data_IF_579192122531
#
_entry.id   IF_579192122531
#
_cell.length_a   1.000
_cell.length_b   1.000
_cell.length_c   1.000
_cell.angle_alpha   90.00
_cell.angle_beta   90.00
_cell.angle_gamma   90.00
#
_symmetry.space_group_name_H-M   'P 1'
#
loop_
_entity.id
_entity.type
_entity.pdbx_description
1 polymer ?
#
# COMPACT_ATOMS: atom_id res chain seq x y z
N UNK A 1 -13.07 -27.22 -32.06
CA UNK A 1 -13.04 -27.25 -30.59
C UNK A 1 -12.05 -27.42 -30.35
N UNK A 2 -11.10 -25.86 -29.49
CA UNK A 2 -10.40 -25.72 -28.66
C UNK A 2 -10.52 -24.52 -27.99
N UNK A 3 -11.03 -24.88 -26.58
CA UNK A 3 -11.12 -23.85 -25.01
C UNK A 3 -9.55 -23.05 -25.07
N UNK A 4 -9.33 -21.81 -25.57
CA UNK A 4 -8.56 -20.80 -24.67
C UNK A 4 -8.99 -20.45 -23.82
N UNK A 5 -7.81 -21.42 -22.65
CA UNK A 5 -8.20 -20.74 -21.42
C UNK A 5 -7.78 -19.37 -21.10
N UNK A 6 -8.71 -18.55 -21.07
CA UNK A 6 -8.00 -17.05 -20.31
C UNK A 6 -7.80 -17.04 -19.10
N UNK A 7 -6.12 -16.75 -19.25
CA UNK A 7 -5.19 -16.74 -17.87
C UNK A 7 -6.35 -15.14 -17.12
N UNK A 8 -6.46 -15.18 -15.91
CA UNK A 8 -6.77 -13.70 -14.67
C UNK A 8 -5.52 -13.16 -15.57
N UNK A 9 -5.51 -12.13 -16.25
CA UNK A 9 -4.45 -11.09 -16.30
C UNK A 9 -4.40 -10.57 -15.12
N UNK A 10 -3.39 -10.31 -14.05
CA UNK A 10 -3.69 -9.40 -12.75
C UNK A 10 -2.76 -8.60 -13.62
N UNK A 11 -3.54 -7.86 -14.56
CA UNK A 11 -2.82 -6.05 -14.62
C UNK A 11 -3.43 -5.33 -13.70
N UNK A 12 -2.36 -5.27 -12.87
CA UNK A 12 -2.33 -4.10 -11.65
C UNK A 12 -1.75 -3.06 -11.99
N UNK A 13 -2.10 -2.28 -13.25
CA UNK A 13 -1.70 -1.51 -13.46
C UNK A 13 -1.65 0.03 -12.88
N UNK A 14 -0.44 0.54 -12.68
CA UNK A 14 -0.35 1.54 -11.39
C UNK A 14 -0.93 2.86 -11.84
N UNK A 15 -1.79 2.86 -13.13
CA UNK A 15 -1.49 4.34 -13.86
C UNK A 15 -3.10 4.43 -13.64
N UNK A 16 -3.63 5.17 -12.66
CA UNK A 16 -4.97 6.41 -12.43
C UNK A 16 -5.19 6.40 -10.83
N UNK A 17 -4.78 6.57 -10.13
CA UNK A 17 -4.48 6.73 -8.49
C UNK A 17 -5.67 7.74 -8.73
N UNK A 18 -6.61 8.01 -9.89
CA UNK A 18 -8.16 8.90 -9.75
C UNK A 18 -8.05 9.59 -8.13
N UNK A 19 -8.23 10.92 -8.02
CA UNK A 19 -8.40 11.41 -6.55
C UNK A 19 -9.63 10.98 -5.12
N UNK A 20 -10.15 9.95 -5.93
CA UNK A 20 -10.99 8.94 -4.98
C UNK A 20 -9.85 8.11 -4.12
N UNK A 21 -8.51 8.32 -3.87
CA UNK A 21 -7.73 7.42 -2.97
C UNK A 21 -7.57 7.88 -1.87
N UNK A 22 -7.95 9.19 -2.02
CA UNK A 22 -7.45 10.39 -0.98
C UNK A 22 -9.02 10.46 0.22
N UNK A 23 -9.68 10.31 -0.63
CA UNK A 23 -10.86 9.71 0.24
C UNK A 23 -11.70 8.48 0.97
N UNK A 24 -10.64 7.61 0.30
CA UNK A 24 -10.24 6.43 1.32
C UNK A 24 -9.36 6.31 2.27
N UNK A 25 -8.63 7.52 2.53
CA UNK A 25 -7.55 7.29 3.55
C UNK A 25 -8.33 8.19 4.38
N UNK A 26 -9.81 8.96 4.83
CA UNK A 26 -10.49 8.99 5.37
C UNK A 26 -11.00 8.33 6.33
N UNK A 27 -11.53 6.78 5.78
CA UNK A 27 -12.03 6.07 6.64
C UNK A 27 -11.41 4.90 7.22
N UNK A 28 -9.83 5.27 7.17
CA UNK A 28 -8.81 4.51 7.93
C UNK A 28 -9.08 5.27 9.56
N UNK A 29 -9.29 6.94 9.61
CA UNK A 29 -9.37 7.04 10.85
C UNK A 29 -10.85 6.67 11.79
N UNK A 30 -11.85 6.18 11.21
CA UNK A 30 -12.70 5.12 12.20
C UNK A 30 -12.00 3.93 12.74
N UNK A 31 -10.64 3.40 12.46
CA UNK A 31 -9.72 2.35 12.99
C UNK A 31 -8.56 2.74 14.40
N UNK A 32 -9.03 2.09 15.31
CA UNK A 32 -8.18 1.81 16.76
C UNK A 32 -6.55 2.50 16.38
N UNK A 33 -5.63 3.34 16.83
CA UNK A 33 -4.44 3.56 16.68
C UNK A 33 -3.71 2.11 16.50
N UNK A 34 -4.02 0.96 17.68
CA UNK A 34 -3.34 -0.37 17.66
C UNK A 34 -4.07 -1.16 16.14
N UNK A 35 -5.13 -0.88 15.64
CA UNK A 35 -5.32 -1.63 14.55
C UNK A 35 -4.86 -1.20 12.93
N UNK A 36 -4.08 0.25 13.00
CA UNK A 36 -4.05 0.83 12.15
C UNK A 36 -2.26 0.19 12.10
N UNK A 37 -1.86 0.36 13.52
CA UNK A 37 -0.51 -0.04 13.34
C UNK A 37 0.00 -1.19 13.09
N UNK A 38 -0.76 -2.41 13.12
CA UNK A 38 -1.13 -3.33 12.65
C UNK A 38 -0.81 -3.77 11.34
N UNK A 39 -2.10 -3.05 10.71
CA UNK A 39 -2.32 -2.95 9.51
C UNK A 39 -1.22 -2.70 8.60
N UNK A 40 -0.10 -1.33 8.96
CA UNK A 40 0.79 -1.54 8.85
C UNK A 40 2.18 -2.03 8.33
N UNK A 41 2.26 -2.69 9.13
CA UNK A 41 3.01 -3.63 9.54
C UNK A 41 2.89 -4.70 8.58
N UNK A 42 0.99 -4.83 8.35
CA UNK A 42 0.80 -6.41 7.27
C UNK A 42 1.47 -5.66 5.65
N UNK A 43 0.68 -4.82 5.57
CA UNK A 43 0.99 -3.69 4.33
C UNK A 43 2.56 -3.43 3.88
N UNK A 44 3.30 -3.10 5.24
CA UNK A 44 4.81 -3.26 4.81
C UNK A 44 5.43 -4.67 4.74
N UNK A 45 4.81 -5.56 5.16
CA UNK A 45 5.33 -6.95 4.79
C UNK A 45 4.53 -7.53 3.25
N UNK A 46 3.65 -6.73 2.89
CA UNK A 46 3.07 -7.12 1.58
C UNK A 46 4.32 -6.65 0.29
N UNK A 47 4.57 -5.19 1.08
CA UNK A 47 5.44 -4.65 -0.01
C UNK A 47 6.57 -4.78 -0.14
N UNK A 48 7.21 -5.47 0.79
CA UNK A 48 8.29 -6.39 1.09
C UNK A 48 8.51 -7.89 0.28
N UNK A 49 7.53 -8.17 -0.10
CA UNK A 49 7.44 -8.92 -1.13
C UNK A 49 6.83 -10.76 0.01
N UNK A 50 6.52 -10.11 1.30
CA UNK A 50 6.12 -11.38 2.16
C UNK A 50 4.37 -11.93 2.08
N UNK A 51 4.03 -11.13 1.34
CA UNK A 51 2.31 -11.11 1.28
C UNK A 51 2.00 -10.60 2.26
N UNK A 52 0.01 -10.61 2.06
CA UNK A 52 -0.84 -9.75 3.04
C UNK A 52 -1.61 -11.41 3.88
N UNK A 53 -1.69 -10.91 4.96
CA UNK A 53 -2.89 -12.13 5.04
C UNK A 53 -4.46 -11.29 5.42
N UNK A 54 -5.46 -11.42 4.75
CA UNK A 54 -6.62 -10.26 4.17
C UNK A 54 -7.69 -10.96 5.02
N UNK A 55 -7.38 -12.58 5.77
CA UNK A 55 -8.37 -13.35 6.87
C UNK A 55 -7.93 -12.51 8.38
N UNK A 56 -6.50 -12.62 8.75
CA UNK A 56 -6.15 -11.78 9.46
C UNK A 56 -6.79 -10.12 9.90
N UNK A 57 -6.71 -9.47 8.65
CA UNK A 57 -6.67 -8.17 8.94
C UNK A 57 -8.32 -7.81 8.75
N UNK A 58 -8.99 -8.76 7.91
CA UNK A 58 -10.59 -8.29 8.08
C UNK A 58 -11.06 -8.85 9.75
N UNK A 59 -10.51 -10.10 10.35
CA UNK A 59 -10.97 -9.90 11.75
C UNK A 59 -10.51 -8.93 12.65
N UNK A 60 -9.45 -8.40 12.05
CA UNK A 60 -8.71 -7.00 12.81
C UNK A 60 -9.76 -5.97 12.95
N UNK A 61 -10.31 -6.00 11.13
CA UNK A 61 -11.20 -4.83 10.92
C UNK A 61 -13.01 -4.63 11.48
N UNK A 62 -13.32 -6.31 11.20
CA UNK A 62 -14.54 -6.69 12.03
C UNK A 62 -15.10 -5.90 12.70
N UNK A 63 -14.34 -4.96 13.61
CA UNK A 63 -15.07 -4.04 15.05
C UNK A 63 -15.19 -2.48 13.79
N UNK A 64 -14.88 -2.41 13.51
CA UNK A 64 -14.82 -1.62 12.01
C UNK A 64 -15.80 -1.72 11.29
N UNK A 65 -16.22 -2.48 10.78
CA UNK A 65 -17.48 -2.46 10.15
C UNK A 65 -17.06 -2.46 8.70
N UNK A 66 -15.61 -2.82 8.46
CA UNK A 66 -15.35 -2.84 6.79
C UNK A 66 -15.64 -3.81 6.26
N UNK A 67 -15.73 -3.79 5.02
CA UNK A 67 -16.13 -5.10 4.52
C UNK A 67 -15.05 -5.58 3.25
N UNK A 68 -15.01 -6.42 3.17
CA UNK A 68 -13.47 -6.64 1.83
C UNK A 68 -12.96 -5.62 0.99
N UNK A 69 -14.06 -5.02 0.54
CA UNK A 69 -13.95 -3.85 -0.06
C UNK A 69 -13.13 -2.86 0.54
N UNK A 70 -13.78 -2.18 1.76
CA UNK A 70 -12.97 -1.24 2.13
C UNK A 70 -11.31 -1.66 2.89
N UNK A 71 -11.37 -3.13 3.40
CA UNK A 71 -9.87 -3.64 3.68
C UNK A 71 -8.98 -3.57 2.69
N UNK A 72 -9.21 -3.77 1.37
CA UNK A 72 -8.72 -3.90 0.45
C UNK A 72 -8.04 -2.16 -0.14
N UNK A 73 -8.87 -2.03 -0.26
CA UNK A 73 -9.12 0.16 -0.07
C UNK A 73 -7.83 0.87 0.64
N UNK A 74 -8.10 0.19 2.17
CA UNK A 74 -7.21 0.40 2.99
C UNK A 74 -5.98 0.01 3.06
N UNK A 75 -5.68 -0.89 2.37
CA UNK A 75 -4.27 -1.48 1.99
C UNK A 75 -3.36 -0.83 0.92
N UNK A 76 -4.52 -0.47 -0.23
CA UNK A 76 -4.02 0.08 -1.06
C UNK A 76 -3.65 1.09 -1.45
N UNK A 77 -4.49 2.02 -0.19
CA UNK A 77 -4.25 3.70 0.34
C UNK A 77 -2.77 3.38 1.09
N UNK A 78 -2.68 2.78 2.13
CA UNK A 78 -1.45 2.46 3.19
C UNK A 78 -0.01 2.07 2.20
N UNK A 79 -0.48 0.94 1.33
CA UNK A 79 0.70 0.96 0.38
C UNK A 79 1.24 1.59 -0.44
N UNK A 80 0.19 2.31 -1.08
CA UNK A 80 0.46 3.52 -1.66
C UNK A 80 1.03 4.60 -1.41
N UNK A 81 0.58 5.11 -0.01
CA UNK A 81 1.04 6.43 0.80
C UNK A 81 2.70 5.48 1.46
N UNK A 82 3.06 4.61 1.79
CA UNK A 82 4.38 4.13 2.52
C UNK A 82 5.01 3.59 1.11
N UNK A 83 4.87 3.51 0.07
CA UNK A 83 6.08 3.54 -1.49
C UNK A 83 6.02 4.50 -1.61
N UNK A 84 4.99 5.53 -1.34
CA UNK A 84 5.07 6.93 -2.35
C UNK A 84 6.77 7.81 -1.15
N UNK A 85 6.25 7.29 0.05
CA UNK A 85 7.11 8.26 1.25
C UNK A 85 8.33 7.34 0.90
N UNK A 86 8.64 6.63 1.07
CA UNK A 86 10.27 5.99 0.66
C UNK A 86 10.84 6.13 -0.59
N UNK A 87 9.56 5.93 -1.57
CA UNK A 87 10.53 6.36 -3.16
C UNK A 87 10.92 8.17 -3.08
N UNK A 88 10.05 8.99 -2.60
CA UNK A 88 10.63 10.38 -2.21
C UNK A 88 11.47 10.60 -1.28
N UNK A 89 11.82 9.72 -0.08
CA UNK A 89 12.44 9.20 1.10
C UNK A 89 12.48 10.30 2.42
N UNK A 90 10.95 10.41 1.98
CA UNK A 90 10.03 11.62 3.26
C UNK A 90 10.39 10.74 4.42
N UNK A 91 10.67 11.55 5.50
CA UNK A 91 10.90 11.38 7.07
C UNK A 91 9.84 11.21 7.33
N UNK A 92 9.93 10.85 9.14
CA UNK A 92 8.45 10.00 9.35
C UNK A 92 7.89 11.84 10.17
N UNK A 93 8.73 12.63 10.44
CA UNK A 93 8.12 13.72 10.96
C UNK A 93 6.28 14.47 9.57
N UNK A 94 7.13 14.34 8.09
CA UNK A 94 6.94 14.89 7.33
C UNK A 94 5.41 13.50 6.89
N UNK A 95 5.99 12.98 6.88
CA UNK A 95 5.02 11.61 6.94
C UNK A 95 3.85 11.87 7.36
N UNK A 96 3.91 11.97 8.67
CA UNK A 96 2.88 12.57 10.06
C UNK A 96 2.28 13.89 9.25
N UNK A 97 2.76 14.46 8.98
CA UNK A 97 1.69 15.88 8.48
C UNK A 97 1.32 15.53 7.56
N UNK A 98 1.71 14.48 6.43
CA UNK A 98 0.64 14.62 5.08
C UNK A 98 -0.25 13.98 5.64
N UNK A 99 -0.33 12.41 6.72
CA UNK A 99 -1.50 11.74 7.50
C UNK A 99 -2.33 12.54 8.18
N UNK A 100 -2.02 14.09 9.19
CA UNK A 100 -2.63 14.31 9.51
C UNK A 100 -3.76 15.24 9.24
N UNK A 101 -3.12 15.93 7.47
CA UNK A 101 -3.87 16.60 6.76
C UNK A 101 -4.76 15.64 6.22
N UNK A 102 -4.87 14.29 5.90
CA UNK A 102 -5.72 13.71 5.18
C UNK A 102 -6.90 13.70 6.82
N UNK A 103 -6.82 13.90 7.47
CA UNK A 103 -7.34 13.70 8.86
C UNK A 103 -7.17 12.92 9.65
N UNK A 104 -6.17 12.30 9.67
CA UNK A 104 -5.74 11.16 10.74
C UNK A 104 -5.13 11.89 12.24
N UNK A 105 -5.90 11.20 13.21
CA UNK A 105 -5.32 11.75 14.12
C UNK A 105 -3.84 11.77 14.93
N UNK A 106 -3.12 12.55 15.52
CA UNK A 106 -1.52 12.59 15.38
C UNK A 106 -1.34 11.66 16.09
N UNK A 107 -1.99 10.63 17.28
CA UNK A 107 -1.34 9.94 17.47
C UNK A 107 -1.33 8.42 16.70
N UNK A 108 -2.46 8.45 15.63
CA UNK A 108 -2.43 7.64 14.54
C UNK A 108 -1.34 8.10 13.27
N UNK A 109 -0.99 9.15 13.18
CA UNK A 109 -0.28 9.40 12.13
C UNK A 109 1.17 9.18 13.18
N UNK A 110 1.68 9.60 14.01
CA UNK A 110 2.80 8.98 14.62
C UNK A 110 3.06 7.76 14.56
N UNK A 111 2.16 6.80 15.32
CA UNK A 111 2.26 5.52 15.45
C UNK A 111 2.52 4.67 13.74
N UNK A 112 2.03 5.03 13.05
CA UNK A 112 2.10 4.57 11.61
C UNK A 112 3.59 5.33 11.25
N UNK A 113 4.11 6.17 11.22
CA UNK A 113 5.44 6.78 11.37
C UNK A 113 6.51 6.17 11.74
N UNK A 114 6.22 5.72 12.95
CA UNK A 114 7.26 4.54 13.57
C UNK A 114 7.55 3.45 13.01
N UNK A 115 6.22 3.01 12.20
CA UNK A 115 6.17 1.52 12.32
C UNK A 115 6.97 1.76 10.66
N UNK A 116 6.48 3.12 9.81
CA UNK A 116 7.29 2.64 8.65
C UNK A 116 9.12 3.23 8.94
N UNK A 117 9.13 4.20 9.49
CA UNK A 117 10.73 4.48 9.53
C UNK A 117 11.90 2.86 10.16
N UNK A 118 10.65 2.54 11.46
CA UNK A 118 11.71 0.79 11.04
C UNK A 118 12.15 0.06 10.33
N UNK A 119 10.69 0.07 8.82
CA UNK A 119 10.79 -0.72 7.65
C UNK A 119 11.56 0.35 6.85
N UNK A 120 11.51 1.44 6.31
CA UNK A 120 11.86 2.40 5.45
C UNK A 120 12.92 1.79 4.93
N UNK A 121 14.78 1.69 5.27
CA UNK A 121 15.17 1.18 4.65
C UNK A 121 15.30 -0.12 3.93
N UNK A 122 14.60 -1.58 4.38
CA UNK A 122 14.17 -2.53 3.65
C UNK A 122 13.34 -1.77 2.11
N UNK A 123 12.04 -1.61 2.54
CA UNK A 123 11.09 -1.57 2.01
C UNK A 123 11.72 -0.29 0.63
N UNK A 124 12.51 1.31 1.22
CA UNK A 124 13.47 1.45 -0.26
C UNK A 124 14.07 0.70 -1.13
N UNK A 125 14.98 -0.10 -0.47
CA UNK A 125 16.00 -0.83 -1.06
C UNK A 125 14.68 -2.33 -2.06
N UNK A 126 13.90 -2.36 -1.47
CA UNK A 126 12.86 -3.33 -2.11
C UNK A 126 12.37 -2.31 -3.52
N UNK A 127 11.83 -1.55 -3.23
CA UNK A 127 10.92 -1.03 -4.14
C UNK A 127 12.12 -0.34 -5.59
N UNK A 128 13.19 -0.02 -5.02
CA UNK A 128 14.13 0.23 -6.20
C UNK A 128 14.63 -0.93 -6.91
N UNK A 129 14.46 -1.86 -6.77
CA UNK A 129 14.77 -3.51 -7.07
C UNK A 129 13.44 -3.47 -8.02
N UNK A 130 12.40 -3.23 -7.21
CA UNK A 130 10.82 -3.31 -8.10
C UNK A 130 10.58 -2.54 -9.09
N UNK A 131 10.78 -1.02 -9.19
CA UNK A 131 10.96 -0.36 -9.58
C UNK A 131 12.04 -0.52 -11.17
N UNK A 132 13.20 -1.52 -10.80
CA UNK A 132 14.34 -1.67 -12.29
C UNK A 132 13.77 -2.75 -13.26
N UNK A 133 12.78 -3.99 -11.80
CA UNK A 133 12.28 -4.82 -12.74
C UNK A 133 11.21 -4.49 -13.80
N UNK A 134 10.31 -3.52 -13.33
CA UNK A 134 9.36 -2.80 -14.07
C UNK A 134 9.86 -2.02 -15.66
N UNK A 135 10.75 -1.30 -15.46
CA UNK A 135 12.19 -0.45 -15.82
C UNK A 135 12.56 -1.08 -17.36
N UNK A 136 12.83 -2.65 -16.58
CA UNK A 136 13.59 -3.41 -17.78
C UNK A 136 12.49 -4.69 -18.37
N UNK A 137 11.53 -5.10 -17.98
CA UNK A 137 10.32 -5.47 -18.51
C UNK A 137 9.80 -4.20 -19.47
N UNK A 138 9.52 -3.00 -19.40
CA UNK A 138 8.89 -2.30 -20.74
C UNK A 138 9.80 -2.49 -21.29
N UNK A 139 11.61 -2.48 -21.06
CA UNK A 139 12.05 -2.52 -22.66
C UNK A 139 12.41 -3.44 -23.22
N UNK A 140 12.10 -4.42 -22.67
CA UNK A 140 11.76 -5.75 -23.24
C UNK A 140 10.92 -6.05 -23.79
N UNK A 141 9.70 -5.63 -23.43
CA UNK A 141 8.11 -6.05 -24.00
C UNK A 141 8.49 -4.64 -25.55
N UNK A 142 8.85 -3.47 -25.28
CA UNK A 142 9.04 -3.00 -26.64
C UNK A 142 10.29 -3.53 -27.65
N UNK A 143 11.08 -4.03 -26.95
CA UNK A 143 11.99 -4.75 -28.09
C UNK A 143 11.49 -5.77 -28.39
N UNK A 144 10.54 -6.37 -28.15
CA UNK A 144 9.82 -7.52 -28.40
C UNK A 144 8.93 -7.10 -30.42
N UNK A 145 8.61 -6.10 -29.93
CA UNK A 145 7.73 -5.23 -31.08
C UNK A 145 7.77 -4.39 -32.01
N UNK A 146 9.24 -4.58 -32.40
CA UNK A 146 10.05 -4.39 -33.22
C UNK A 146 10.81 -5.21 -34.29
#
# INVERSE_FOLDING_TARGET
>A
MRGRQVAPETGGGCTGLSANTVCAGVRAVGLSSVKLRLLCSQVLKELLGQGIDYEKILKLTADAKFESGDVKATVAVLSFILSSAAKHSVDGESLSSELQQLGLPKEHAASLCRCYEEKQSPLQKHLRVCSLRKLKQAQTLMSSLG
#
